data_IF_229584641909
#
_entry.id   IF_229584641909
#
_cell.length_a   1.000
_cell.length_b   1.000
_cell.length_c   1.000
_cell.angle_alpha   90.00
_cell.angle_beta   90.00
_cell.angle_gamma   90.00
#
_symmetry.space_group_name_H-M   'P 1'
#
loop_
_entity.id
_entity.type
_entity.pdbx_description
1 polymer ?
#
# COMPACT_ATOMS: atom_id res chain seq x y z
N UNK A 1 6.18 9.04 -15.13
CA UNK A 1 5.57 9.45 -13.45
C UNK A 1 4.69 8.59 -13.04
N UNK A 2 3.45 8.16 -13.62
CA UNK A 2 2.80 6.89 -12.99
C UNK A 2 3.27 5.60 -12.61
N UNK A 3 3.84 5.08 -13.23
CA UNK A 3 5.04 3.92 -13.35
C UNK A 3 5.86 4.09 -11.83
N UNK A 4 6.12 5.22 -11.51
CA UNK A 4 7.43 5.20 -10.40
C UNK A 4 6.57 5.44 -8.75
N UNK A 5 5.42 5.35 -9.09
CA UNK A 5 4.80 5.67 -7.64
C UNK A 5 4.00 4.41 -7.18
N UNK A 6 3.50 3.69 -8.19
CA UNK A 6 3.15 1.95 -8.29
C UNK A 6 4.50 1.33 -8.00
N UNK A 7 5.45 1.76 -8.17
CA UNK A 7 7.13 1.39 -8.24
C UNK A 7 7.22 1.02 -6.41
N UNK A 8 7.33 2.00 -6.08
CA UNK A 8 7.68 2.88 -4.71
C UNK A 8 6.75 2.07 -3.66
N UNK A 9 5.19 2.17 -3.73
CA UNK A 9 4.50 1.45 -2.97
C UNK A 9 4.56 0.10 -2.48
N UNK A 10 4.79 -0.48 -3.64
CA UNK A 10 4.87 -2.18 -3.58
C UNK A 10 5.87 -2.84 -2.48
N UNK A 11 7.16 -2.15 -2.51
CA UNK A 11 7.65 -2.57 -1.09
C UNK A 11 7.97 -1.57 -0.01
N UNK A 12 7.40 -0.45 -0.04
CA UNK A 12 6.84 0.11 1.27
C UNK A 12 5.56 -0.61 1.89
N UNK A 13 4.56 -1.24 1.35
CA UNK A 13 3.57 -1.99 1.42
C UNK A 13 4.13 -3.13 2.59
N UNK A 14 4.85 -3.85 1.93
CA UNK A 14 5.30 -5.08 2.41
C UNK A 14 6.55 -4.99 3.35
N UNK A 15 6.98 -4.17 3.00
CA UNK A 15 8.00 -3.45 4.17
C UNK A 15 7.42 -3.00 5.38
N UNK A 16 6.08 -2.54 5.28
CA UNK A 16 5.16 -1.87 6.63
C UNK A 16 4.77 -3.31 7.14
N UNK A 17 4.35 -3.97 6.54
CA UNK A 17 3.71 -5.54 6.70
C UNK A 17 4.72 -6.53 7.53
N UNK A 18 5.61 -6.29 7.51
CA UNK A 18 6.44 -7.44 7.89
C UNK A 18 7.20 -6.21 9.70
N UNK A 19 7.66 -5.12 8.86
CA UNK A 19 8.07 -4.41 10.22
C UNK A 19 6.91 -4.06 11.47
N UNK A 20 6.03 -3.96 11.17
CA UNK A 20 4.96 -3.19 11.96
C UNK A 20 4.86 -4.21 13.52
N UNK A 21 5.12 -5.59 13.27
CA UNK A 21 5.20 -6.07 14.97
C UNK A 21 6.15 -5.47 15.68
N UNK A 22 7.35 -5.18 14.78
CA UNK A 22 8.22 -4.58 15.64
C UNK A 22 8.41 -3.65 15.85
N UNK A 23 8.41 -2.34 14.96
CA UNK A 23 7.60 -1.31 15.47
C UNK A 23 6.91 -1.09 16.57
N UNK A 24 5.70 -1.82 16.56
CA UNK A 24 4.64 -1.61 17.92
C UNK A 24 4.92 -1.86 18.71
N UNK A 25 5.85 -3.08 18.89
CA UNK A 25 6.56 -3.86 20.34
C UNK A 25 7.26 -2.64 20.71
N UNK A 26 8.18 -2.23 20.02
CA UNK A 26 9.41 -1.87 20.75
C UNK A 26 8.68 -0.06 20.71
N UNK A 27 7.95 0.78 20.35
CA UNK A 27 7.68 2.04 20.29
C UNK A 27 6.12 2.08 21.57
N UNK A 28 5.27 1.18 21.40
CA UNK A 28 4.13 1.18 22.29
C UNK A 28 3.74 0.21 23.53
N UNK A 29 4.97 -1.14 23.47
CA UNK A 29 5.03 -2.01 24.07
C UNK A 29 4.34 -3.31 23.95
N UNK A 30 3.94 -4.12 24.90
CA UNK A 30 3.20 -5.73 24.45
C UNK A 30 1.59 -4.94 24.52
N UNK A 31 1.28 -4.33 25.48
CA UNK A 31 -0.14 -3.51 25.58
C UNK A 31 -0.78 -3.15 24.27
N UNK A 32 -0.21 -3.00 23.50
CA UNK A 32 -0.28 -2.43 21.87
C UNK A 32 -0.37 -3.81 20.82
N UNK A 33 -0.10 -4.72 21.15
CA UNK A 33 0.11 -6.16 20.52
C UNK A 33 -1.39 -6.29 19.54
N UNK A 34 -2.19 -6.05 19.76
CA UNK A 34 -3.65 -5.62 18.97
C UNK A 34 -3.99 -5.33 17.61
N UNK A 35 -2.92 -3.80 17.72
CA UNK A 35 -2.73 -2.67 17.21
C UNK A 35 -1.69 -3.14 15.69
N UNK A 36 -1.32 -4.70 15.89
CA UNK A 36 -0.18 -4.60 15.14
C UNK A 36 -0.73 -5.19 13.58
N UNK A 37 -2.13 -6.11 13.69
CA UNK A 37 -3.35 -6.65 12.90
C UNK A 37 -4.13 -5.24 12.25
N UNK A 38 -3.97 -4.07 12.80
CA UNK A 38 -4.76 -2.35 12.38
C UNK A 38 -3.91 -2.32 11.47
N UNK A 39 -2.52 -2.11 11.88
CA UNK A 39 -1.18 -1.62 11.04
C UNK A 39 -1.03 -2.59 9.86
N UNK A 40 -1.04 -4.03 10.25
CA UNK A 40 -0.85 -4.33 8.31
C UNK A 40 -1.85 -4.14 7.66
N UNK A 41 -3.33 -4.24 7.65
CA UNK A 41 -4.72 -3.49 7.32
C UNK A 41 -4.26 -2.91 6.58
N UNK A 42 -3.91 -1.38 7.04
CA UNK A 42 -3.93 -0.02 6.95
C UNK A 42 -2.04 0.22 6.01
N UNK A 43 -1.39 -1.25 6.06
CA UNK A 43 -0.28 -1.10 4.91
C UNK A 43 -0.80 -1.34 3.64
N UNK A 44 -1.51 -2.61 3.79
CA UNK A 44 -2.15 -2.57 2.82
C UNK A 44 -3.18 -1.79 2.00
N UNK A 45 -3.42 -0.43 2.36
CA UNK A 45 -4.83 0.47 2.29
C UNK A 45 -3.55 0.86 1.08
N UNK A 46 -2.37 1.39 1.27
CA UNK A 46 -1.25 2.09 0.66
C UNK A 46 -1.01 1.82 -0.83
N UNK A 47 -1.33 0.76 -1.55
CA UNK A 47 -1.76 0.05 -2.37
C UNK A 47 -2.53 0.70 -3.35
N UNK A 48 -3.99 0.45 -2.54
CA UNK A 48 -5.49 1.45 -3.30
C UNK A 48 -5.07 2.73 -2.77
N UNK A 49 -4.40 3.40 -2.39
CA UNK A 49 -4.05 5.04 -2.35
C UNK A 49 -3.32 5.03 -3.40
N UNK A 50 -2.12 4.46 -3.91
CA UNK A 50 -1.28 4.56 -5.08
C UNK A 50 -2.27 4.36 -6.30
N UNK A 51 -2.81 3.58 -6.57
CA UNK A 51 -4.13 3.26 -7.53
C UNK A 51 -4.91 4.60 -7.76
N UNK A 52 -5.28 4.83 -6.71
CA UNK A 52 -6.41 6.23 -6.78
C UNK A 52 -5.86 7.20 -7.15
N UNK A 53 -4.87 7.63 -6.46
CA UNK A 53 -3.66 8.71 -6.56
C UNK A 53 -3.37 9.04 -8.22
N UNK A 54 -2.63 7.63 -8.67
CA UNK A 54 -2.31 8.15 -10.13
C UNK A 54 -3.59 8.12 -11.17
N UNK A 55 -4.71 7.37 -10.52
CA UNK A 55 -5.65 7.64 -11.62
C UNK A 55 -6.26 9.30 -11.61
N UNK A 56 -6.54 9.78 -10.25
CA UNK A 56 -7.36 10.97 -10.08
C UNK A 56 -6.20 12.03 -10.18
N UNK A 57 -4.69 12.13 -9.23
CA UNK A 57 -4.20 13.45 -9.27
C UNK A 57 -3.24 13.58 -10.73
N UNK A 58 -3.24 11.91 -11.32
CA UNK A 58 -2.28 12.62 -12.50
C UNK A 58 -3.09 12.39 -13.69
N UNK A 59 -4.05 11.22 -14.01
CA UNK A 59 -4.89 11.21 -15.22
C UNK A 59 -5.84 12.39 -15.65
N UNK A 60 -6.82 12.43 -13.83
CA UNK A 60 -7.93 12.75 -13.94
C UNK A 60 -7.73 14.56 -14.16
N UNK A 61 -7.13 15.19 -13.22
CA UNK A 61 -7.15 16.27 -12.59
C UNK A 61 -6.29 16.73 -13.68
N UNK A 62 -4.92 16.65 -14.45
CA UNK A 62 -4.57 17.27 -15.36
C UNK A 62 -5.16 17.44 -17.03
N UNK A 63 -6.66 16.50 -16.87
CA UNK A 63 -7.21 16.75 -17.90
C UNK A 63 -8.51 17.34 -17.92
N UNK A 64 -8.50 18.15 -16.75
CA UNK A 64 -9.59 19.23 -16.02
C UNK A 64 -10.91 18.52 -15.92
N UNK A 65 -10.45 17.18 -15.29
CA UNK A 65 -11.74 16.19 -14.69
C UNK A 65 -12.13 16.39 -13.52
N UNK A 66 -11.68 17.40 -12.64
CA UNK A 66 -11.69 17.04 -11.34
C UNK A 66 -12.94 16.57 -10.60
N UNK A 67 -13.81 17.33 -11.04
CA UNK A 67 -15.67 16.70 -10.65
C UNK A 67 -15.50 15.36 -10.66
N UNK A 68 -14.96 14.40 -11.33
CA UNK A 68 -14.69 12.94 -11.22
C UNK A 68 -14.28 12.32 -9.99
N UNK A 69 -12.76 13.44 -9.75
CA UNK A 69 -11.93 13.14 -8.70
C UNK A 69 -12.96 13.11 -7.44
N UNK A 70 -13.46 14.30 -7.58
CA UNK A 70 -14.38 15.07 -6.07
C UNK A 70 -15.79 14.08 -5.98
N UNK A 71 -15.93 13.31 -6.71
CA UNK A 71 -17.51 13.02 -6.98
C UNK A 71 -17.04 11.34 -6.38
N UNK A 72 -15.92 10.74 -6.59
CA UNK A 72 -15.30 9.24 -6.79
C UNK A 72 -14.93 9.41 -4.75
N UNK A 73 -14.32 10.52 -4.33
CA UNK A 73 -13.64 10.81 -3.44
C UNK A 73 -15.12 10.97 -2.43
N UNK A 74 -15.81 11.45 -2.80
CA UNK A 74 -17.24 11.85 -2.06
C UNK A 74 -17.98 10.72 -1.71
N UNK A 75 -17.78 9.17 -2.97
CA UNK A 75 -18.54 8.02 -2.89
C UNK A 75 -17.96 7.06 -1.71
N UNK A 76 -16.35 7.43 -1.77
CA UNK A 76 -15.67 6.90 -0.78
C UNK A 76 -16.04 7.59 1.08
N UNK A 77 -15.66 8.55 1.09
CA UNK A 77 -16.10 8.97 2.35
C UNK A 77 -17.54 8.57 2.49
N UNK A 78 -18.72 8.39 2.18
CA UNK A 78 -19.88 7.58 2.64
C UNK A 78 -20.18 6.53 2.82
N UNK A 79 -19.22 5.23 2.29
CA UNK A 79 -18.71 4.03 2.36
C UNK A 79 -18.15 4.47 3.91
N UNK A 80 -17.25 5.39 3.76
CA UNK A 80 -16.18 4.66 5.01
C UNK A 80 -17.05 5.00 6.24
N UNK A 81 -18.06 5.90 6.55
CA UNK A 81 -18.70 6.58 7.41
C UNK A 81 -19.92 5.53 7.51
N UNK A 82 -20.24 5.13 6.70
CA UNK A 82 -21.64 3.79 6.86
C UNK A 82 -20.31 2.27 6.95
N UNK A 83 -19.62 2.01 6.86
CA UNK A 83 -19.18 0.57 6.96
C UNK A 83 -17.85 1.29 8.60
N UNK A 84 -17.71 2.44 9.20
CA UNK A 84 -17.48 2.70 10.46
C UNK A 84 -18.27 2.07 11.50
N UNK A 85 -19.74 3.21 11.03
CA UNK A 85 -20.69 2.82 12.12
C UNK A 85 -21.48 1.21 12.35
N UNK A 86 -20.91 0.57 11.23
CA UNK A 86 -21.25 -1.23 11.30
C UNK A 86 -20.46 -1.56 11.71
N UNK A 87 -19.26 -1.21 11.53
CA UNK A 87 -17.95 -2.24 12.08
C UNK A 87 -17.15 -1.49 12.97
N UNK A 88 -17.37 -0.67 13.78
CA UNK A 88 -16.96 -0.29 15.20
C UNK A 88 -17.12 -0.96 15.97
N UNK A 89 -18.55 -0.96 16.16
CA UNK A 89 -19.23 -1.63 17.53
C UNK A 89 -19.08 -3.29 17.71
N UNK A 90 -18.43 -3.94 16.47
CA UNK A 90 -18.38 -5.20 16.38
C UNK A 90 -16.07 -5.20 16.76
N UNK A 91 -15.61 -5.09 15.73
CA UNK A 91 -13.94 -4.80 15.69
C UNK A 91 -13.70 -3.94 16.30
N UNK A 92 -14.28 -2.87 16.86
CA UNK A 92 -13.48 -1.49 17.21
C UNK A 92 -12.32 -1.62 15.97
N UNK A 93 -11.22 -0.87 16.54
CA UNK A 93 -9.93 -0.37 15.86
C UNK A 93 -9.47 -0.85 14.65
N UNK A 94 -9.71 -2.52 14.60
CA UNK A 94 -9.82 -3.32 13.37
C UNK A 94 -10.69 -2.89 12.20
N UNK A 95 -12.11 -2.42 12.94
CA UNK A 95 -13.62 -2.73 12.05
C UNK A 95 -13.12 -0.92 11.10
N UNK A 96 -12.67 -0.11 12.25
CA UNK A 96 -11.79 0.93 11.56
C UNK A 96 -11.01 0.97 10.32
N UNK A 97 -10.17 0.11 10.61
CA UNK A 97 -9.01 -0.13 9.41
C UNK A 97 -9.41 -0.79 7.81
N UNK A 98 -10.60 -1.69 8.67
CA UNK A 98 -11.35 -2.74 7.32
C UNK A 98 -12.54 -1.60 6.50
N UNK A 99 -12.57 -0.92 7.38
CA UNK A 99 -13.52 0.17 6.63
C UNK A 99 -12.83 1.53 5.62
N UNK A 100 -11.55 1.55 6.30
CA UNK A 100 -11.14 2.96 5.07
C UNK A 100 -9.96 2.47 4.22
N UNK A 101 -10.01 0.42 4.20
CA UNK A 101 -9.95 -0.41 2.80
C UNK A 101 -10.94 -0.55 2.04
N UNK A 102 -11.67 -0.52 2.70
CA UNK A 102 -12.97 -0.75 1.70
C UNK A 102 -13.47 0.43 0.76
N UNK A 103 -13.34 1.77 1.65
CA UNK A 103 -13.45 2.72 1.35
C UNK A 103 -12.50 3.50 0.24
N UNK A 104 -11.44 2.99 0.36
CA UNK A 104 -10.16 3.31 -0.59
C UNK A 104 -10.94 2.31 -2.11
N UNK A 105 -10.91 1.06 -2.23
CA UNK A 105 -11.44 0.16 -2.80
C UNK A 105 -12.80 0.66 -4.01
N UNK A 106 -13.58 1.25 -2.65
CA UNK A 106 -14.70 2.32 -3.67
C UNK A 106 -14.52 3.18 -4.21
N UNK A 107 -13.67 4.13 -3.68
CA UNK A 107 -12.96 5.35 -4.56
C UNK A 107 -12.32 4.89 -6.04
N UNK A 108 -11.38 3.48 -6.11
CA UNK A 108 -10.41 3.37 -7.25
C UNK A 108 -11.45 2.79 -8.02
N UNK A 109 -12.24 1.55 -7.85
CA UNK A 109 -13.31 1.27 -8.67
C UNK A 109 -14.14 2.25 -9.58
N UNK A 110 -14.95 3.73 -8.30
CA UNK A 110 -15.77 4.58 -8.59
C UNK A 110 -14.98 5.30 -9.52
N UNK A 111 -13.36 5.37 -9.87
CA UNK A 111 -12.74 6.61 -10.80
C UNK A 111 -12.74 5.25 -11.51
N UNK A 112 -12.04 3.95 -12.00
CA UNK A 112 -12.22 3.48 -12.65
C UNK A 112 -13.61 3.15 -13.77
N UNK A 113 -14.72 2.92 -12.73
CA UNK A 113 -16.11 2.69 -13.54
C UNK A 113 -16.32 4.33 -14.43
N UNK A 114 -15.75 5.36 -13.71
CA UNK A 114 -16.73 6.80 -14.15
C UNK A 114 -15.59 7.21 -15.29
N UNK A 115 -13.76 7.35 -14.71
CA UNK A 115 -13.07 7.55 -15.44
C UNK A 115 -12.70 6.61 -16.56
N UNK A 116 -13.02 5.77 -17.12
CA UNK A 116 -12.48 5.02 -18.17
C UNK A 116 -12.57 5.62 -19.57
N UNK A 117 -13.04 6.35 -19.80
CA UNK A 117 -12.92 6.52 -21.09
C UNK A 117 -11.87 8.03 -21.05
N UNK A 118 -11.19 8.10 -19.92
CA UNK A 118 -9.89 9.54 -19.63
C UNK A 118 -8.68 8.33 -19.00
N UNK A 119 -9.15 7.10 -19.13
CA UNK A 119 -7.93 6.18 -18.39
C UNK A 119 -7.34 5.38 -19.57
N UNK A 120 -5.81 5.96 -19.47
CA UNK A 120 -5.15 4.91 -21.08
C UNK A 120 -5.24 3.56 -20.22
N UNK A 121 -5.63 2.44 -21.32
CA UNK A 121 -5.51 1.08 -20.52
C UNK A 121 -4.15 1.00 -20.56
N UNK A 122 -3.08 0.84 -20.71
CA UNK A 122 -1.95 0.86 -20.36
C UNK A 122 -1.32 0.82 -19.08
N UNK A 123 -2.08 0.51 -17.89
CA UNK A 123 -1.76 0.51 -17.05
C UNK A 123 -1.39 -0.86 -16.42
N UNK A 124 -1.40 -1.94 -17.32
CA UNK A 124 -0.52 -3.15 -17.53
C UNK A 124 0.26 -3.35 -18.46
N UNK A 125 1.05 -2.81 -18.21
CA UNK A 125 2.65 -3.02 -18.78
C UNK A 125 3.39 -3.86 -18.36
N UNK A 126 3.91 -5.64 -18.97
CA UNK A 126 4.56 -6.36 -18.27
C UNK A 126 5.77 -5.74 -17.42
N UNK A 127 5.78 -4.41 -17.91
CA UNK A 127 7.31 -3.91 -16.73
C UNK A 127 7.14 -4.17 -14.95
N UNK A 128 5.63 -3.94 -14.99
CA UNK A 128 5.50 -3.94 -13.47
C UNK A 128 5.26 -5.57 -12.98
N UNK A 129 5.45 -6.57 -13.62
CA UNK A 129 5.42 -7.88 -13.11
C UNK A 129 6.94 -8.20 -12.13
N UNK A 130 7.77 -7.41 -12.79
CA UNK A 130 8.77 -7.35 -12.04
C UNK A 130 9.38 -6.74 -10.99
N UNK A 131 8.47 -5.85 -10.95
CA UNK A 131 8.30 -5.08 -9.51
C UNK A 131 7.88 -5.78 -8.21
N UNK A 132 6.47 -6.30 -9.06
CA UNK A 132 5.94 -7.30 -8.00
C UNK A 132 6.86 -8.40 -7.53
N UNK A 133 7.26 -8.91 -8.37
CA UNK A 133 8.23 -10.11 -7.98
C UNK A 133 9.91 -9.94 -7.08
N UNK A 134 9.89 -8.43 -7.45
CA UNK A 134 10.83 -8.08 -6.47
C UNK A 134 10.37 -7.71 -4.88
N UNK A 135 9.22 -7.61 -4.98
CA UNK A 135 8.64 -7.29 -3.72
C UNK A 135 7.79 -8.64 -2.91
N UNK A 136 8.06 -9.28 -3.52
CA UNK A 136 7.26 -10.62 -3.11
C UNK A 136 8.85 -11.33 -2.49
N UNK A 137 10.21 -11.25 -3.35
CA UNK A 137 11.32 -11.63 -2.93
C UNK A 137 11.95 -10.78 -1.95
N UNK A 138 11.59 -9.89 -1.59
CA UNK A 138 11.61 -8.90 -0.12
C UNK A 138 11.03 -9.17 0.80
N UNK A 139 9.39 -9.45 0.71
CA UNK A 139 8.97 -9.89 1.72
C UNK A 139 9.15 -10.94 2.00
N UNK A 140 9.65 -12.44 1.21
CA UNK A 140 10.23 -13.23 1.94
C UNK A 140 11.49 -13.18 2.65
N UNK A 141 12.15 -12.20 2.60
CA UNK A 141 13.90 -12.18 3.40
C UNK A 141 12.55 -11.64 4.43
N UNK A 142 12.26 -10.38 4.42
CA UNK A 142 11.66 -9.75 5.69
C UNK A 142 11.12 -11.05 6.47
N UNK A 143 10.62 -11.35 6.14
CA UNK A 143 9.76 -12.95 6.84
C UNK A 143 10.76 -13.68 7.28
N UNK A 144 11.85 -13.83 7.06
CA UNK A 144 12.90 -14.86 7.55
C UNK A 144 13.54 -14.31 8.39
N UNK A 145 13.86 -13.02 8.38
CA UNK A 145 14.46 -11.98 9.10
C UNK A 145 13.48 -11.94 10.31
N UNK A 146 12.40 -11.96 10.71
CA UNK A 146 11.37 -11.78 11.31
C UNK A 146 11.22 -12.69 12.46
N UNK A 147 11.56 -14.14 11.89
CA UNK A 147 11.20 -15.32 12.44
C UNK A 147 12.43 -15.36 13.82
N UNK A 148 13.42 -14.73 13.53
CA UNK A 148 14.99 -15.42 14.18
C UNK A 148 14.95 -13.71 15.81
N UNK A 149 14.02 -13.06 15.03
CA UNK A 149 13.80 -11.58 16.14
C UNK A 149 12.94 -10.56 16.11
N UNK A 150 11.66 -10.78 17.43
CA UNK A 150 10.86 -9.71 17.06
C UNK A 150 10.89 -9.13 18.51
N UNK A 151 11.00 -8.08 18.58
CA UNK A 151 10.92 -7.01 19.30
C UNK A 151 12.25 -6.15 19.80
N UNK A 152 13.32 -5.80 19.05
CA UNK A 152 14.88 -5.65 19.08
C UNK A 152 14.87 -4.37 18.55
N UNK A 153 15.20 -3.03 18.67
CA UNK A 153 15.59 -2.16 17.94
C UNK A 153 16.50 -2.60 17.09
N UNK A 154 17.95 -3.32 17.09
CA UNK A 154 18.84 -3.86 16.33
C UNK A 154 18.08 -4.80 14.80
N UNK A 155 17.32 -5.72 15.42
CA UNK A 155 16.48 -6.48 14.72
C UNK A 155 15.88 -5.31 13.50
N UNK A 156 14.85 -4.45 13.81
CA UNK A 156 14.38 -3.36 13.29
C UNK A 156 15.04 -2.53 12.37
N UNK A 157 16.34 -2.05 12.55
CA UNK A 157 17.30 -1.39 12.16
C UNK A 157 17.14 -2.33 11.02
N UNK A 158 18.04 -4.12 11.17
CA UNK A 158 18.33 -4.76 10.23
C UNK A 158 17.41 -4.85 9.49
N UNK A 159 16.27 -5.11 9.38
CA UNK A 159 15.19 -5.52 8.66
C UNK A 159 15.00 -4.33 7.38
N UNK A 160 15.43 -3.05 8.09
CA UNK A 160 14.96 -1.27 7.33
C UNK A 160 15.64 -2.08 6.14
N UNK A 161 17.54 -1.75 6.79
CA UNK A 161 18.61 -1.55 5.75
C UNK A 161 18.57 -3.13 4.43
N UNK A 162 18.49 -4.60 5.75
CA UNK A 162 18.02 -4.95 3.92
C UNK A 162 17.24 -5.04 2.95
N UNK A 163 15.80 -4.98 3.72
CA UNK A 163 14.58 -4.34 2.81
C UNK A 163 15.29 -3.48 1.73
N UNK A 164 15.43 -2.70 1.83
CA UNK A 164 15.70 -1.41 1.17
C UNK A 164 17.34 -1.48 0.41
N UNK A 165 18.22 -2.65 0.89
CA UNK A 165 19.09 -3.50 -0.03
C UNK A 165 18.43 -4.75 -0.81
N UNK A 166 17.91 -5.38 -0.62
CA UNK A 166 17.37 -6.48 -1.79
C UNK A 166 16.76 -5.83 -2.68
N UNK A 167 15.51 -4.38 -2.59
CA UNK A 167 14.67 -3.83 -3.12
C UNK A 167 15.88 -3.40 -4.24
N UNK A 168 16.60 -2.39 -3.86
CA UNK A 168 17.23 -1.62 -4.70
C UNK A 168 18.57 -2.46 -5.60
N UNK A 169 19.06 -3.66 -5.26
CA UNK A 169 19.52 -4.39 -5.90
C UNK A 169 18.66 -5.13 -7.12
N UNK A 170 17.44 -5.44 -6.84
CA UNK A 170 16.47 -6.44 -7.77
C UNK A 170 16.48 -4.97 -8.30
N UNK A 171 15.93 -3.98 -8.21
CA UNK A 171 15.40 -2.50 -9.26
C UNK A 171 16.70 -2.53 -10.15
N UNK A 172 17.60 -2.30 -9.54
CA UNK A 172 19.10 -1.71 -10.62
C UNK A 172 19.62 -2.93 -11.20
N UNK A 173 19.35 -4.28 -11.00
CA UNK A 173 19.45 -4.98 -11.82
C UNK A 173 18.79 -5.27 -13.21
N UNK A 174 17.34 -4.76 -12.93
CA UNK A 174 16.27 -4.72 -13.72
C UNK A 174 17.26 -3.82 -14.80
N UNK A 175 17.18 -2.45 -14.11
CA UNK A 175 17.19 -1.49 -15.21
C UNK A 175 17.96 -1.73 -16.06
N UNK A 176 19.63 -2.19 -15.75
CA UNK A 176 20.62 -2.50 -16.34
C UNK A 176 20.69 -3.34 -17.31
N UNK A 177 19.58 -4.78 -16.88
CA UNK A 177 19.12 -5.51 -18.25
C UNK A 177 18.22 -4.63 -19.27
N UNK A 178 17.61 -4.07 -19.11
CA UNK A 178 16.40 -3.99 -20.24
C UNK A 178 16.76 -2.51 -20.36
N UNK A 179 17.50 -1.28 -19.88
CA UNK A 179 18.25 -0.38 -20.97
C UNK A 179 19.67 -0.69 -21.74
N UNK A 180 19.61 -0.31 -23.32
CA UNK A 180 21.03 -0.84 -24.06
C UNK A 180 21.78 -0.05 -23.94
#
# INVERSE_FOLDING_TARGET
MGSEMCIRDRPLTVGLIFTSPSVILLLSGESFAPAILTSQIVALNILMVGISGVMGLQVLYPMGRINIVILCTFIGAVVNVVLNVLLIPVYGHNGTAVAYMLAEVAVTVSMFIIGRRYIPIQFFKKEHLHYVLGSVVMGGCLYILSQFYLGSMKTLVVMIIAGCLVYTLISVSYTHLTLP
#
